data_IF_035561260464
#
_entry.id   IF_035561260464
#
_cell.length_a   1.000
_cell.length_b   1.000
_cell.length_c   1.000
_cell.angle_alpha   90.00
_cell.angle_beta   90.00
_cell.angle_gamma   90.00
#
_symmetry.space_group_name_H-M   'P 1'
#
loop_
_entity.id
_entity.type
_entity.pdbx_description
1 polymer ?
#
# COMPACT_ATOMS: atom_id res chain seq x y z
N UNK A 1 -25.52 -52.11 4.22
CA UNK A 1 -24.19 -51.73 5.07
C UNK A 1 -23.41 -50.90 4.66
N UNK A 2 -23.05 -49.29 5.07
CA UNK A 2 -21.85 -48.62 4.85
C UNK A 2 -21.00 -48.85 4.80
N UNK A 3 -19.92 -48.80 4.43
CA UNK A 3 -18.33 -49.32 4.09
C UNK A 3 -18.02 -48.13 4.79
N UNK A 4 -17.49 -48.21 6.32
CA UNK A 4 -16.75 -46.89 6.81
C UNK A 4 -15.15 -46.84 6.02
N UNK A 5 -15.08 -45.88 5.07
CA UNK A 5 -14.29 -45.31 5.01
C UNK A 5 -12.97 -44.95 6.18
N UNK A 6 -12.26 -45.76 6.54
CA UNK A 6 -11.24 -45.61 7.78
C UNK A 6 -10.26 -44.37 6.99
N UNK A 7 -10.05 -43.50 7.66
CA UNK A 7 -9.00 -42.56 7.09
C UNK A 7 -7.58 -43.22 7.62
N UNK A 8 -6.67 -43.40 6.67
CA UNK A 8 -4.90 -43.55 6.24
C UNK A 8 -4.85 -43.02 6.79
N UNK A 9 -4.22 -43.05 7.78
CA UNK A 9 -3.46 -42.58 9.44
C UNK A 9 -1.87 -42.29 8.96
N UNK A 10 -1.70 -43.51 7.86
CA UNK A 10 0.06 -43.65 7.47
C UNK A 10 0.59 -43.05 6.02
N UNK A 11 -0.46 -41.87 5.93
CA UNK A 11 0.11 -41.00 4.38
C UNK A 11 0.98 -39.97 5.44
N UNK A 12 2.39 -40.25 4.58
CA UNK A 12 3.69 -39.44 4.89
C UNK A 12 3.51 -37.83 4.84
N UNK A 13 3.73 -37.48 5.80
CA UNK A 13 3.44 -35.65 5.74
C UNK A 13 4.53 -35.48 4.34
N UNK A 14 3.40 -34.56 3.71
CA UNK A 14 4.22 -33.88 2.53
C UNK A 14 4.26 -32.87 2.90
N UNK A 15 5.93 -32.46 2.82
CA UNK A 15 6.06 -31.09 3.30
C UNK A 15 6.16 -30.19 1.86
N UNK A 16 5.56 -29.28 2.00
CA UNK A 16 4.70 -28.46 1.13
C UNK A 16 6.26 -27.06 0.95
N UNK A 17 7.43 -27.32 0.27
CA UNK A 17 8.58 -26.09 0.61
C UNK A 17 8.76 -25.20 -0.56
N UNK A 18 7.49 -25.11 -1.48
CA UNK A 18 7.24 -23.89 -2.57
C UNK A 18 7.63 -22.69 -2.35
N UNK A 19 6.77 -22.33 -0.59
CA UNK A 19 7.55 -20.67 -0.70
C UNK A 19 8.35 -20.78 0.70
N UNK A 20 9.36 -20.52 0.67
CA UNK A 20 10.63 -20.25 1.60
C UNK A 20 10.50 -19.04 2.80
N UNK A 21 9.60 -18.33 2.24
CA UNK A 21 9.09 -16.67 3.13
C UNK A 21 8.57 -15.65 1.69
N UNK A 22 8.15 -14.52 2.68
CA UNK A 22 7.99 -13.21 2.33
C UNK A 22 8.42 -12.61 3.33
N UNK A 23 9.47 -11.49 2.37
CA UNK A 23 10.11 -10.32 2.85
C UNK A 23 9.99 -9.17 2.11
N UNK A 24 10.42 -7.73 3.38
CA UNK A 24 9.44 -6.81 2.72
C UNK A 24 10.31 -5.48 2.56
N UNK A 25 10.61 -5.56 1.01
CA UNK A 25 11.89 -4.69 0.80
C UNK A 25 10.96 -3.09 0.45
N UNK A 26 11.81 -1.87 0.97
CA UNK A 26 11.65 -0.34 0.79
C UNK A 26 12.26 0.37 -0.51
N UNK A 27 10.99 0.32 -1.68
CA UNK A 27 11.53 1.67 -2.89
C UNK A 27 11.39 2.55 -2.04
N UNK A 28 12.47 3.75 -2.74
CA UNK A 28 12.29 4.69 -2.72
C UNK A 28 12.29 5.66 -4.04
N UNK A 29 11.81 7.29 -3.86
CA UNK A 29 11.70 7.54 -5.29
C UNK A 29 12.89 7.87 -5.56
N UNK A 30 12.98 8.19 -7.11
CA UNK A 30 14.35 8.59 -7.97
C UNK A 30 14.38 10.32 -7.65
N UNK A 31 13.75 11.14 -6.87
CA UNK A 31 13.82 12.49 -7.03
C UNK A 31 13.01 12.58 -5.27
N UNK A 32 14.34 12.83 -4.82
CA UNK A 32 13.59 13.79 -3.31
C UNK A 32 12.82 14.89 -3.43
N UNK A 33 12.10 15.02 -4.10
CA UNK A 33 11.10 16.35 -3.77
C UNK A 33 9.53 15.79 -3.55
N UNK A 34 9.18 16.26 -2.56
CA UNK A 34 7.41 16.23 -2.21
C UNK A 34 6.33 16.85 -2.04
N UNK A 35 7.00 17.94 -2.65
CA UNK A 35 6.39 19.38 -2.54
C UNK A 35 4.59 19.56 -3.31
N UNK A 36 3.66 20.48 -3.00
CA UNK A 36 2.47 19.84 -3.80
C UNK A 36 2.80 20.59 -5.16
N UNK A 37 1.73 19.03 -5.69
CA UNK A 37 2.00 19.75 -7.55
C UNK A 37 3.35 18.30 -8.12
N UNK A 38 3.68 18.13 -7.36
CA UNK A 38 5.12 17.18 -7.49
C UNK A 38 4.87 15.38 -8.17
N UNK A 39 5.44 15.28 -8.92
CA UNK A 39 4.99 13.55 -9.43
C UNK A 39 6.02 13.02 -8.92
N UNK A 40 6.24 11.65 -8.25
CA UNK A 40 7.00 11.44 -7.24
C UNK A 40 6.94 9.59 -8.18
N UNK A 41 8.05 9.39 -8.67
CA UNK A 41 8.31 7.69 -9.13
C UNK A 41 9.05 6.76 -8.27
N UNK A 42 8.86 5.71 -7.91
CA UNK A 42 9.13 4.82 -7.84
C UNK A 42 9.01 3.75 -8.37
N UNK A 43 9.79 2.81 -8.64
CA UNK A 43 10.09 2.18 -9.70
C UNK A 43 11.05 1.00 -8.36
N UNK A 44 10.59 -0.63 -9.55
CA UNK A 44 11.29 -1.69 -8.80
C UNK A 44 12.12 -2.29 -10.30
N UNK A 45 13.17 -2.43 -10.19
CA UNK A 45 13.72 -2.12 -11.26
C UNK A 45 14.52 -3.90 -11.39
N UNK A 46 14.05 -4.83 -10.27
CA UNK A 46 14.32 -6.11 -10.04
C UNK A 46 13.62 -7.42 -10.82
N UNK A 47 14.24 -7.48 -12.44
CA UNK A 47 13.52 -8.37 -12.89
C UNK A 47 13.41 -9.95 -12.74
N UNK A 48 14.04 -10.56 -11.49
CA UNK A 48 13.79 -11.46 -10.86
C UNK A 48 13.28 -11.46 -9.54
N UNK A 49 12.48 -10.55 -9.50
CA UNK A 49 11.80 -10.34 -8.09
C UNK A 49 10.15 -11.10 -8.16
N UNK A 50 9.48 -11.76 -7.03
CA UNK A 50 8.39 -12.14 -7.05
C UNK A 50 7.42 -11.24 -6.34
N UNK A 51 7.14 -10.63 -7.08
CA UNK A 51 6.01 -9.29 -5.87
C UNK A 51 4.90 -9.95 -6.12
N UNK A 52 4.22 -9.33 -4.93
CA UNK A 52 2.75 -9.39 -3.94
C UNK A 52 2.14 -8.33 -3.97
N UNK A 53 1.42 -7.46 -5.02
CA UNK A 53 1.29 -5.84 -5.24
C UNK A 53 0.27 -5.97 -3.65
N UNK A 54 -0.98 -6.76 -3.54
CA UNK A 54 -1.38 -6.12 -3.06
C UNK A 54 -1.64 -6.69 -1.38
N UNK A 55 -0.49 -6.77 -0.85
CA UNK A 55 0.47 -6.91 0.18
C UNK A 55 1.19 -5.44 0.66
N UNK A 56 1.28 -5.04 -0.53
CA UNK A 56 1.97 -3.88 -0.60
C UNK A 56 1.57 -2.27 0.26
N UNK A 57 2.51 -1.77 0.66
CA UNK A 57 2.05 -0.75 1.58
C UNK A 57 2.93 0.64 1.25
N UNK A 58 2.11 1.98 1.17
CA UNK A 58 3.00 3.12 0.98
C UNK A 58 2.93 3.76 1.94
N UNK A 59 4.33 3.96 2.45
CA UNK A 59 4.91 4.54 4.25
C UNK A 59 5.14 6.24 3.37
N UNK A 60 4.59 6.65 4.57
CA UNK A 60 4.56 8.42 4.36
C UNK A 60 5.09 9.28 5.78
N UNK A 61 6.09 9.84 5.95
CA UNK A 61 6.50 10.47 7.05
C UNK A 61 6.52 11.66 6.10
N UNK A 62 6.66 12.65 7.68
CA UNK A 62 6.86 13.88 7.08
C UNK A 62 6.47 15.07 8.89
N UNK A 63 6.19 16.45 8.59
CA UNK A 63 6.04 17.03 9.71
C UNK A 63 4.95 18.28 9.77
N UNK A 64 4.38 18.11 10.55
CA UNK A 64 3.22 19.10 10.53
C UNK A 64 3.14 20.41 11.30
N UNK A 65 2.13 20.98 11.63
CA UNK A 65 1.84 22.19 12.54
C UNK A 65 1.82 21.26 14.07
N UNK A 66 2.27 21.80 15.56
CA UNK A 66 2.00 21.32 16.63
C UNK A 66 0.45 21.54 16.84
N UNK A 67 0.02 20.36 17.38
CA UNK A 67 -1.64 20.31 17.60
C UNK A 67 -2.63 20.00 16.43
N UNK A 68 -1.95 19.20 15.56
CA UNK A 68 -2.67 19.38 14.42
C UNK A 68 -3.83 17.81 14.33
N UNK A 69 -4.52 17.50 13.86
CA UNK A 69 -5.39 16.26 14.17
C UNK A 69 -6.04 16.42 12.40
N UNK A 70 -5.25 15.34 11.96
CA UNK A 70 -5.61 14.62 11.01
C UNK A 70 -6.50 14.22 10.60
N UNK A 71 -7.71 14.98 9.35
CA UNK A 71 -8.90 14.22 9.38
C UNK A 71 -9.19 12.60 8.80
N UNK A 72 -10.17 12.06 8.55
CA UNK A 72 -10.52 10.75 8.61
C UNK A 72 -9.65 10.52 6.76
N UNK A 73 -8.74 9.80 6.81
CA UNK A 73 -8.44 9.51 5.98
C UNK A 73 -6.92 10.43 5.13
N UNK A 74 -6.87 11.29 5.93
CA UNK A 74 -5.95 12.51 5.87
C UNK A 74 -4.83 12.46 5.02
N UNK A 75 -3.63 11.21 5.07
CA UNK A 75 -2.83 10.75 4.60
C UNK A 75 -3.29 10.52 2.69
N UNK A 76 -4.30 10.02 2.51
CA UNK A 76 -4.62 9.63 1.21
C UNK A 76 -4.79 10.64 0.52
N UNK A 77 -5.55 12.05 0.95
CA UNK A 77 -5.70 13.46 0.88
C UNK A 77 -4.25 14.44 -0.05
N UNK A 78 -3.23 13.94 0.54
CA UNK A 78 -1.63 14.03 0.16
C UNK A 78 -1.63 13.99 -1.28
N UNK A 79 -2.37 12.97 -1.76
CA UNK A 79 -2.25 12.67 -3.22
C UNK A 79 -3.71 12.72 -4.13
N UNK A 80 -2.81 13.88 -5.09
CA UNK A 80 -4.56 13.55 -5.98
C UNK A 80 -4.89 12.61 -6.96
N UNK A 81 -3.55 12.09 -7.52
CA UNK A 81 -3.73 10.67 -8.34
C UNK A 81 -2.30 9.93 -7.55
N UNK A 82 -3.31 7.99 -7.95
CA UNK A 82 -2.08 7.38 -7.52
C UNK A 82 -2.16 6.23 -8.50
N UNK A 83 -0.74 5.95 -9.77
CA UNK A 83 -0.74 5.19 -10.67
C UNK A 83 -0.47 4.18 -10.85
N UNK A 84 -0.69 2.85 -10.57
CA UNK A 84 0.48 1.80 -10.77
C UNK A 84 0.60 1.37 -12.44
N UNK A 85 1.80 0.99 -12.81
CA UNK A 85 2.18 0.50 -14.54
C UNK A 85 3.09 -0.56 -13.94
N UNK A 86 2.54 -1.53 -15.20
CA UNK A 86 3.36 -3.00 -14.86
C UNK A 86 4.16 -3.03 -17.01
N UNK A 87 5.21 -2.85 -16.53
CA UNK A 87 6.20 -2.81 -17.81
C UNK A 87 5.32 -1.70 -18.96
N UNK A 88 5.31 -0.33 -18.41
CA UNK A 88 4.69 0.83 -18.91
C UNK A 88 3.27 0.91 -19.54
N UNK A 89 2.58 -0.25 -18.79
CA UNK A 89 1.63 0.06 -19.35
C UNK A 89 0.19 0.00 -18.03
N UNK A 90 -0.23 1.04 -17.50
CA UNK A 90 -1.50 1.32 -16.58
C UNK A 90 -2.27 0.34 -16.58
N UNK A 91 -2.31 -0.24 -15.08
CA UNK A 91 -3.12 -1.38 -15.12
C UNK A 91 -4.20 -0.64 -13.87
N UNK A 92 -4.09 0.41 -13.08
CA UNK A 92 -4.67 1.13 -11.98
C UNK A 92 -4.96 2.45 -12.44
N UNK A 93 -5.65 2.99 -12.09
CA UNK A 93 -5.37 4.58 -11.20
C UNK A 93 -6.49 5.21 -10.67
N UNK A 94 -6.42 5.48 -9.26
CA UNK A 94 -7.03 6.40 -8.58
C UNK A 94 -7.07 7.64 -8.37
N UNK A 95 -7.84 8.71 -8.88
CA UNK A 95 -7.94 10.23 -8.76
C UNK A 95 -8.53 10.62 -7.67
N UNK A 96 -8.31 11.81 -7.32
CA UNK A 96 -9.00 12.42 -6.03
C UNK A 96 -8.85 11.29 -5.05
N UNK A 97 -7.66 10.70 -4.60
CA UNK A 97 -7.12 9.31 -3.92
C UNK A 97 -7.66 9.60 -2.68
N UNK A 98 -7.34 10.90 -1.58
CA UNK A 98 -8.03 11.28 -0.50
C UNK A 98 -9.89 11.15 -0.23
N UNK A 99 -10.82 11.87 -1.17
CA UNK A 99 -11.96 11.96 -1.53
C UNK A 99 -12.64 10.10 -1.95
N UNK A 100 -11.72 9.58 -3.09
CA UNK A 100 -12.24 8.15 -3.67
C UNK A 100 -12.26 7.05 -2.71
N UNK A 101 -11.14 7.02 -2.22
CA UNK A 101 -10.91 6.33 -1.01
C UNK A 101 -11.41 6.28 0.16
N UNK A 102 -11.87 7.53 0.92
CA UNK A 102 -12.88 8.09 1.53
C UNK A 102 -14.29 7.47 1.34
N UNK A 103 -14.58 7.66 0.11
CA UNK A 103 -16.18 7.32 -0.05
C UNK A 103 -16.47 5.50 -0.46
N UNK A 104 -15.32 4.78 -0.88
CA UNK A 104 -14.97 3.63 -0.70
C UNK A 104 -14.68 3.14 0.65
N UNK A 105 -13.80 3.54 1.57
CA UNK A 105 -14.45 3.18 2.68
C UNK A 105 -15.42 3.19 3.80
N UNK A 106 -15.58 4.10 3.61
CA UNK A 106 -17.22 4.22 4.17
C UNK A 106 -18.52 3.06 3.97
N UNK A 107 -18.49 3.23 2.62
CA UNK A 107 -19.55 2.18 1.96
C UNK A 107 -19.39 0.56 2.27
N UNK A 108 -17.74 0.59 1.95
CA UNK A 108 -17.90 -1.66 1.99
C UNK A 108 -16.74 -1.60 2.76
N UNK A 109 -15.97 -0.68 4.08
CA UNK A 109 -15.25 -1.12 5.75
C UNK A 109 -16.43 -1.91 6.49
N UNK A 110 -16.11 -3.02 6.91
CA UNK A 110 -16.84 -2.95 8.69
C UNK A 110 -15.73 -2.94 9.40
N UNK A 111 -16.65 -3.20 10.68
CA UNK A 111 -15.79 -2.64 12.21
C UNK A 111 -14.06 -3.17 11.89
N UNK A 112 -14.06 -4.44 11.66
CA UNK A 112 -12.85 -5.36 11.51
C UNK A 112 -11.61 -4.38 10.43
N UNK A 113 -12.31 -4.47 9.29
CA UNK A 113 -10.96 -3.71 8.47
C UNK A 113 -10.44 -2.02 8.98
N UNK A 114 -11.87 -1.37 9.45
CA UNK A 114 -11.67 -0.04 10.01
C UNK A 114 -11.09 0.01 10.85
N UNK A 115 -10.63 -0.61 12.01
CA UNK A 115 -9.28 -1.08 12.84
C UNK A 115 -8.22 -1.72 12.24
N UNK A 116 -8.08 -2.01 11.21
CA UNK A 116 -6.54 -2.34 10.35
C UNK A 116 -6.06 -1.02 9.74
N UNK A 117 -6.79 -0.22 9.92
CA UNK A 117 -6.39 0.81 8.74
C UNK A 117 -6.09 2.22 9.86
N UNK A 118 -6.37 1.88 10.93
CA UNK A 118 -5.93 3.32 12.03
C UNK A 118 -4.67 3.95 11.66
N UNK A 119 -4.12 2.65 11.31
CA UNK A 119 -2.51 3.50 10.80
C UNK A 119 -2.21 3.99 9.47
N UNK A 120 -3.05 3.92 8.87
CA UNK A 120 -2.88 4.63 7.53
C UNK A 120 -4.07 5.43 7.33
N UNK A 121 -4.47 6.62 8.93
CA UNK A 121 -5.13 7.35 8.65
C UNK A 121 -6.34 7.50 8.94
N UNK A 122 -7.16 5.89 8.72
CA UNK A 122 -8.33 5.97 8.67
C UNK A 122 -9.25 5.36 10.20
N UNK A 123 -9.86 6.66 10.71
CA UNK A 123 -10.31 6.55 12.35
C UNK A 123 -12.11 7.41 12.03
N UNK A 124 -12.91 6.79 12.21
CA UNK A 124 -14.40 6.87 11.99
C UNK A 124 -14.33 7.90 13.56
N UNK A 125 -13.77 7.52 14.91
CA UNK A 125 -14.10 8.10 15.58
C UNK A 125 -13.11 9.57 15.91
N UNK A 126 -12.42 9.52 15.18
CA UNK A 126 -11.52 10.64 14.81
C UNK A 126 -9.74 10.52 15.62
N UNK A 127 -9.28 11.43 15.24
CA UNK A 127 -7.94 11.51 15.59
C UNK A 127 -7.29 12.02 16.68
N UNK A 128 -6.14 11.20 17.20
CA UNK A 128 -5.80 12.11 18.28
C UNK A 128 -4.91 13.38 17.53
N UNK A 129 -5.00 14.70 18.96
CA UNK A 129 -3.41 15.71 18.03
C UNK A 129 -2.32 14.94 17.90
N UNK A 130 -1.63 15.30 16.98
CA UNK A 130 -0.24 15.04 16.32
C UNK A 130 0.62 16.45 16.77
N UNK A 131 1.53 16.00 17.47
CA UNK A 131 2.97 16.95 17.89
C UNK A 131 3.85 17.01 16.88
N UNK A 132 3.68 17.38 15.76
CA UNK A 132 4.81 17.83 14.97
C UNK A 132 5.48 16.82 14.35
N UNK A 133 4.97 15.16 14.35
CA UNK A 133 5.92 14.80 13.13
C UNK A 133 5.11 13.31 13.32
N UNK A 134 4.54 12.63 11.98
CA UNK A 134 4.09 12.00 11.28
C UNK A 134 4.61 10.63 10.79
N UNK A 135 4.12 9.27 10.52
CA UNK A 135 4.46 8.59 10.10
C UNK A 135 3.22 7.85 10.18
N UNK A 136 2.88 7.53 8.78
CA UNK A 136 1.33 7.00 7.80
C UNK A 136 2.05 5.58 7.24
N UNK A 137 0.92 4.37 7.06
CA UNK A 137 1.55 3.58 6.34
C UNK A 137 0.31 2.85 5.86
N UNK A 138 -0.19 2.90 4.54
CA UNK A 138 -1.04 3.22 3.59
C UNK A 138 -1.14 2.06 3.24
N UNK A 139 -1.61 0.94 3.01
CA UNK A 139 -2.02 -0.52 2.30
C UNK A 139 -2.40 0.33 0.68
N UNK A 140 -1.78 -0.61 0.07
CA UNK A 140 -2.38 -0.22 -1.83
C UNK A 140 -3.65 -0.77 -2.31
N UNK A 141 -4.14 -1.78 -1.48
CA UNK A 141 -5.82 -2.04 -1.67
C UNK A 141 -6.60 -1.15 -0.93
N UNK A 142 -6.26 -0.03 -0.17
CA UNK A 142 -6.84 0.93 0.19
C UNK A 142 -6.84 1.94 -0.89
N UNK A 143 -5.65 2.11 -1.54
CA UNK A 143 -5.78 3.30 -2.74
C UNK A 143 -5.87 2.56 -4.16
N UNK A 144 -5.93 1.67 -4.13
CA UNK A 144 -6.04 0.96 -6.02
C UNK A 144 -7.26 -0.14 -5.79
N UNK A 145 -8.15 -0.41 -6.89
CA UNK A 145 -8.70 -1.36 -6.52
C UNK A 145 -8.24 -2.80 -7.56
N UNK A 146 -7.18 -2.53 -8.02
CA UNK A 146 -6.20 -3.83 -8.70
C UNK A 146 -5.84 -4.55 -7.64
N UNK A 147 -5.36 -4.14 -6.69
CA UNK A 147 -4.32 -3.75 -5.47
C UNK A 147 -5.39 -5.37 -4.16
N UNK A 148 -6.69 -4.53 -4.64
CA UNK A 148 -7.68 -4.92 -3.61
C UNK A 148 -8.44 -6.57 -4.47
N UNK A 149 -8.75 -6.82 -5.62
CA UNK A 149 -9.03 -7.70 -5.90
C UNK A 149 -8.11 -8.73 -6.90
N UNK A 150 -6.88 -8.37 -7.48
CA UNK A 150 -5.80 -9.20 -7.54
C UNK A 150 -4.54 -9.57 -6.46
N UNK A 151 -5.43 -10.98 -5.97
CA UNK A 151 -4.45 -11.40 -4.79
C UNK A 151 -3.55 -12.71 -5.54
N UNK A 152 -2.80 -12.25 -6.34
CA UNK A 152 -1.49 -13.29 -6.92
C UNK A 152 -0.02 -12.50 -7.37
N UNK A 153 0.90 -13.20 -7.05
CA UNK A 153 2.19 -12.66 -7.52
C UNK A 153 2.30 -12.37 -9.18
N UNK A 154 3.33 -11.55 -9.02
CA UNK A 154 3.61 -10.97 -10.17
C UNK A 154 5.26 -11.33 -10.57
N UNK A 155 5.34 -12.17 -11.79
CA UNK A 155 6.61 -12.62 -11.97
C UNK A 155 7.44 -11.67 -13.03
N UNK A 156 8.34 -11.36 -12.98
CA UNK A 156 9.64 -10.97 -14.07
C UNK A 156 8.52 -9.76 -14.68
N UNK A 157 8.23 -8.62 -14.26
CA UNK A 157 7.51 -7.47 -14.69
C UNK A 157 8.64 -6.27 -13.87
N UNK A 158 8.85 -5.59 -14.29
CA UNK A 158 8.75 -4.08 -14.41
C UNK A 158 7.64 -3.31 -13.48
N UNK A 159 7.47 -2.37 -12.42
CA UNK A 159 7.05 -2.30 -11.60
C UNK A 159 7.10 -0.87 -11.46
N UNK A 160 6.05 0.46 -11.60
CA UNK A 160 5.93 1.50 -11.06
C UNK A 160 4.94 1.75 -10.66
N UNK A 161 4.72 2.79 -9.50
CA UNK A 161 3.99 3.71 -8.48
C UNK A 161 4.29 5.03 -8.90
N UNK A 162 3.47 5.65 -9.27
CA UNK A 162 3.39 6.48 -9.48
C UNK A 162 2.14 7.52 -9.02
N UNK A 163 2.56 8.66 -8.00
CA UNK A 163 1.94 9.51 -7.35
C UNK A 163 1.75 10.79 -7.85
N UNK A 164 0.95 11.74 -7.86
CA UNK A 164 0.79 12.90 -7.79
C UNK A 164 0.23 13.78 -6.24
N UNK A 165 1.02 14.79 -5.93
CA UNK A 165 1.21 15.59 -4.43
C UNK A 165 0.05 16.30 -5.12
N UNK A 166 -0.89 16.19 -3.90
CA UNK A 166 -1.91 17.47 -4.53
C UNK A 166 -1.63 18.86 -3.88
N UNK A 167 -2.07 19.74 -4.46
CA UNK A 167 -1.75 21.30 -5.09
C UNK A 167 -2.01 21.58 -3.28
N UNK A 168 -3.00 21.23 -2.64
CA UNK A 168 -3.03 21.61 -1.25
C UNK A 168 -3.59 20.90 -0.44
N UNK A 169 -3.27 20.66 0.66
CA UNK A 169 -3.50 20.34 2.11
C UNK A 169 -4.45 20.14 2.99
N UNK A 170 -4.72 21.49 2.42
CA UNK A 170 -6.43 22.13 3.20
C UNK A 170 -7.27 20.63 4.00
N UNK A 171 -7.32 19.66 2.87
CA UNK A 171 -8.48 18.68 3.57
C UNK A 171 -7.59 17.41 3.95
N UNK A 172 -5.87 17.30 4.71
CA UNK A 172 -5.55 16.35 5.37
C UNK A 172 -5.37 16.81 6.71
N UNK A 173 -5.64 17.79 7.25
CA UNK A 173 -5.75 18.14 8.55
C UNK A 173 -6.38 19.25 9.00
N UNK A 174 -6.68 19.37 10.40
CA UNK A 174 -6.88 20.50 11.09
C UNK A 174 -6.13 21.14 11.85
N UNK A 175 -6.00 22.44 12.54
CA UNK A 175 -5.19 23.03 13.29
C UNK A 175 -6.26 23.35 14.05
N UNK A 176 -6.10 23.27 15.85
CA UNK A 176 -7.09 23.61 17.04
C UNK A 176 -7.10 25.01 17.13
N UNK A 177 -6.01 25.87 16.94
CA UNK A 177 -5.59 27.05 17.12
C UNK A 177 -5.23 27.79 15.54
N UNK A 178 -7.06 28.56 15.48
CA UNK A 178 -7.58 29.05 13.66
C UNK A 178 -6.15 30.37 13.58
N UNK A 179 -5.29 30.43 14.87
CA UNK A 179 -4.69 31.91 14.77
C UNK A 179 -3.64 30.92 13.42
N UNK A 180 -3.43 30.01 13.59
CA UNK A 180 -2.05 29.42 12.95
C UNK A 180 -2.39 28.69 11.70
N UNK A 181 -1.60 29.19 10.41
CA UNK A 181 -1.80 28.41 9.54
C UNK A 181 -1.04 26.62 9.94
N UNK A 182 -1.76 26.01 9.30
CA UNK A 182 -1.50 24.56 9.02
C UNK A 182 -0.22 24.15 8.07
N UNK A 183 0.71 24.09 8.14
CA UNK A 183 1.86 23.54 7.17
C UNK A 183 2.14 22.25 7.33
N UNK A 184 2.02 21.57 6.30
CA UNK A 184 2.93 19.99 6.50
C UNK A 184 3.66 19.46 5.33
N UNK A 185 4.78 19.10 5.59
CA UNK A 185 5.96 19.15 5.14
C UNK A 185 6.25 17.22 4.79
N UNK A 186 6.10 16.55 4.06
CA UNK A 186 6.39 15.37 3.67
C UNK A 186 7.51 15.35 3.46
N UNK A 187 8.71 14.88 4.49
CA UNK A 187 9.93 14.24 4.50
C UNK A 187 10.34 12.78 4.21
N UNK A 188 9.49 12.05 3.93
CA UNK A 188 9.83 11.09 3.13
C UNK A 188 8.49 9.94 2.46
N UNK A 189 8.64 9.29 1.36
CA UNK A 189 7.43 8.58 1.00
C UNK A 189 8.71 7.61 0.52
N UNK A 190 8.38 6.31 0.46
CA UNK A 190 8.28 4.73 0.24
C UNK A 190 7.67 4.39 -0.09
N UNK A 191 7.65 3.17 -1.07
CA UNK A 191 7.12 1.89 -1.02
C UNK A 191 7.64 0.55 -0.31
N UNK A 192 6.43 0.19 0.09
CA UNK A 192 7.50 -1.42 0.82
C UNK A 192 6.39 -2.23 0.30
N UNK A 193 7.07 -3.36 -0.25
CA UNK A 193 6.51 -4.22 -1.11
C UNK A 193 7.10 -5.82 -0.88
N UNK A 194 6.38 -6.50 -0.51
CA UNK A 194 6.68 -7.99 -0.13
C UNK A 194 6.76 -8.87 -1.92
N UNK A 195 8.33 -9.15 -1.45
CA UNK A 195 8.78 -10.01 -2.15
C UNK A 195 8.84 -11.66 -1.92
N UNK A 196 8.26 -12.84 -2.55
CA UNK A 196 8.08 -13.78 -1.91
C UNK A 196 9.31 -14.62 -2.79
N UNK A 197 9.71 -15.27 -1.67
CA UNK A 197 10.90 -16.04 -1.78
C UNK A 197 10.37 -17.58 -2.28
N UNK A 198 10.69 -18.41 -3.16
CA UNK A 198 10.04 -19.76 -3.43
C UNK A 198 11.42 -20.35 -3.59
N UNK A 199 11.29 -21.51 -3.98
CA UNK A 199 12.25 -22.95 -3.90
C UNK A 199 12.94 -22.81 -5.08
N UNK A 200 13.78 -22.97 -5.52
CA UNK A 200 14.65 -23.03 -7.01
C UNK A 200 13.89 -23.64 -7.75
N UNK A 201 13.42 -25.07 -7.82
CA UNK A 201 12.58 -25.51 -8.17
C UNK A 201 11.21 -24.88 -8.32
N UNK A 202 10.66 -24.02 -8.12
CA UNK A 202 9.42 -23.58 -8.15
C UNK A 202 9.86 -22.35 -8.85
N UNK A 203 11.09 -21.85 -8.98
CA UNK A 203 11.43 -20.41 -9.23
C UNK A 203 11.40 -21.05 -11.03
N UNK A 204 12.32 -21.69 -11.28
CA UNK A 204 12.71 -22.58 -12.23
C UNK A 204 11.14 -22.79 -13.15
N UNK A 205 10.37 -23.29 -12.33
CA UNK A 205 9.02 -23.56 -12.96
C UNK A 205 7.95 -22.39 -13.57
N UNK A 206 8.20 -20.97 -12.20
CA UNK A 206 7.66 -20.32 -12.87
C UNK A 206 8.32 -19.61 -14.20
N UNK A 207 9.58 -19.42 -14.32
CA UNK A 207 10.24 -19.00 -15.50
C UNK A 207 9.67 -19.77 -16.67
N UNK A 208 9.37 -21.03 -16.67
CA UNK A 208 8.64 -21.20 -17.96
C UNK A 208 7.47 -20.91 -18.48
N UNK A 209 6.76 -19.79 -17.77
CA UNK A 209 5.59 -19.77 -17.69
C UNK A 209 5.32 -18.22 -18.79
N UNK A 210 6.83 -17.84 -18.63
CA UNK A 210 7.68 -16.99 -19.55
C UNK A 210 7.86 -16.34 -20.40
N UNK A 211 7.97 -17.89 -21.27
CA UNK A 211 8.63 -18.33 -22.16
C UNK A 211 7.45 -18.85 -23.38
#
# INVERSE_FOLDING_TARGET
MPSSSVSNIEESVLFDDSIEGIEYHSYTPYHESYKNNDEIRIRINDMDTIVLPCESQLIVEGTTTKNSIFINNGPAYLFHDIRYELNGVEIDRTKNCGVTTTMKGILSYGEKKNKTLENSGWNTNGFKEIDGEFCFTIPLRHLLGFAEDYNKVIVNAKHELILKRNSSDLNCALVKDTTKKMEIVVTRIAWRVPIVKVSDKEKLRLLKYLV
#
